data_IF_980362109395
#
_entry.id   IF_980362109395
#
_cell.length_a   1.000
_cell.length_b   1.000
_cell.length_c   1.000
_cell.angle_alpha   90.00
_cell.angle_beta   90.00
_cell.angle_gamma   90.00
#
_symmetry.space_group_name_H-M   'P 1'
#
loop_
_entity.id
_entity.type
_entity.pdbx_description
1 polymer ?
#
# COMPACT_ATOMS: atom_id res chain seq x y z
N UNK A 1 -15.18 10.24 17.62
CA UNK A 1 -14.87 10.16 16.05
C UNK A 1 -14.22 8.87 15.52
N UNK A 2 -14.75 7.94 15.68
CA UNK A 2 -13.99 6.25 15.23
C UNK A 2 -13.16 6.84 13.84
N UNK A 3 -11.66 6.68 14.27
CA UNK A 3 -10.58 6.87 13.45
C UNK A 3 -10.50 5.60 12.27
N UNK A 4 -11.19 5.86 11.15
CA UNK A 4 -11.39 4.55 10.27
C UNK A 4 -9.96 3.90 10.02
N UNK A 5 -9.30 2.93 10.73
CA UNK A 5 -8.06 2.60 10.68
C UNK A 5 -8.24 2.36 8.95
N UNK A 6 -7.68 3.24 7.99
CA UNK A 6 -7.37 3.19 6.67
C UNK A 6 -6.31 1.89 6.81
N UNK A 7 -6.88 0.75 6.30
CA UNK A 7 -5.88 -0.63 6.43
C UNK A 7 -5.22 -1.00 5.37
N UNK A 8 -4.20 0.10 5.00
CA UNK A 8 -2.82 -0.15 4.21
C UNK A 8 -2.58 -1.06 4.22
N UNK A 9 -2.26 -2.04 5.51
CA UNK A 9 -1.98 -3.29 5.55
C UNK A 9 -2.67 -4.68 4.57
N UNK A 10 -4.00 -4.06 4.30
CA UNK A 10 -4.91 -5.09 3.41
C UNK A 10 -4.72 -4.53 2.02
N UNK A 11 -4.25 -3.40 1.78
CA UNK A 11 -4.22 -2.62 0.39
C UNK A 11 -2.36 -3.22 -0.16
N UNK A 12 -1.60 -3.25 1.02
CA UNK A 12 -0.09 -3.95 0.87
C UNK A 12 -0.41 -5.49 0.37
N UNK A 13 -0.85 -5.99 0.75
CA UNK A 13 -1.14 -7.42 0.96
C UNK A 13 -2.12 -7.64 -0.46
N UNK A 14 -2.93 -6.85 -1.06
CA UNK A 14 -3.60 -7.17 -2.04
C UNK A 14 -2.30 -6.61 -3.77
N UNK A 15 -1.69 -5.61 -3.03
CA UNK A 15 -1.08 -5.09 -4.09
C UNK A 15 0.64 -6.11 -4.60
N UNK A 16 0.71 -6.92 -3.22
CA UNK A 16 1.73 -8.04 -3.23
C UNK A 16 1.24 -9.23 -3.75
N UNK A 17 0.04 -9.60 -3.95
CA UNK A 17 -0.57 -10.71 -4.70
C UNK A 17 -0.70 -10.39 -5.84
N UNK A 18 -1.40 -9.07 -6.35
CA UNK A 18 -1.25 -8.41 -8.11
C UNK A 18 -0.43 -8.68 -8.66
N UNK A 19 1.38 -7.80 -8.16
CA UNK A 19 2.04 -7.73 -8.46
C UNK A 19 3.32 -8.43 -8.74
N UNK A 20 2.89 -9.62 -7.79
CA UNK A 20 3.92 -10.89 -7.35
C UNK A 20 5.05 -10.58 -6.71
N UNK A 21 5.12 -9.43 -6.01
CA UNK A 21 6.09 -9.00 -5.00
C UNK A 21 6.12 -9.54 -3.97
N UNK A 22 7.68 -9.99 -3.07
CA UNK A 22 7.75 -10.23 -2.10
C UNK A 22 7.60 -8.69 -1.50
N UNK A 23 7.37 -8.88 0.06
CA UNK A 23 7.53 -7.71 1.22
C UNK A 23 8.85 -7.03 0.82
N UNK A 24 9.98 -7.54 0.58
CA UNK A 24 11.15 -6.55 0.12
C UNK A 24 11.21 -5.81 -0.78
N UNK A 25 10.68 -6.59 -2.14
CA UNK A 25 10.66 -5.77 -3.14
C UNK A 25 9.90 -4.81 -3.19
N UNK A 26 8.25 -4.79 -2.71
CA UNK A 26 7.26 -3.66 -2.78
C UNK A 26 8.16 -2.55 -1.74
N UNK A 27 8.60 -3.02 -0.35
CA UNK A 27 9.23 -2.25 0.53
C UNK A 27 10.11 -1.20 -0.35
N UNK A 28 11.22 -1.75 -0.96
CA UNK A 28 12.00 -1.05 -2.27
C UNK A 28 11.46 0.31 -2.67
N UNK A 29 10.54 -0.30 -3.49
CA UNK A 29 9.40 0.42 -4.42
C UNK A 29 8.50 1.67 -3.59
N UNK A 30 8.41 1.43 -2.38
CA UNK A 30 7.22 2.09 -1.39
C UNK A 30 8.15 2.79 -0.38
N UNK A 31 9.39 2.40 -0.11
CA UNK A 31 10.39 2.95 0.82
C UNK A 31 10.25 2.44 2.50
N UNK A 32 9.53 1.20 2.67
CA UNK A 32 8.94 1.20 3.87
C UNK A 32 8.91 -0.46 4.10
N UNK A 33 9.55 -1.33 5.08
CA UNK A 33 9.26 -2.35 5.65
C UNK A 33 8.37 -2.79 6.92
N UNK A 34 8.31 -1.26 7.16
CA UNK A 34 7.65 -0.76 8.68
C UNK A 34 6.32 -0.53 9.02
N UNK A 35 5.69 -0.88 7.44
CA UNK A 35 3.96 -0.75 7.82
C UNK A 35 3.01 -2.39 8.10
N UNK A 36 3.83 -3.20 8.18
CA UNK A 36 3.59 -4.42 8.88
C UNK A 36 3.27 -4.35 10.48
N UNK A 37 3.88 -3.77 11.18
CA UNK A 37 4.33 -3.68 12.54
C UNK A 37 3.29 -2.46 13.32
N UNK A 38 2.23 -1.93 12.20
CA UNK A 38 1.69 -0.98 13.16
C UNK A 38 1.79 -0.13 13.61
N UNK A 39 2.97 0.65 13.81
CA UNK A 39 4.33 1.39 14.86
C UNK A 39 4.35 2.89 14.18
N UNK A 40 4.25 2.67 12.84
CA UNK A 40 5.19 3.82 12.36
C UNK A 40 3.84 4.72 11.28
N UNK A 41 3.78 5.81 11.75
CA UNK A 41 2.49 6.79 10.68
C UNK A 41 3.18 6.97 9.40
N UNK A 42 2.34 6.67 8.21
CA UNK A 42 2.80 6.51 6.82
C UNK A 42 2.89 8.28 6.82
N UNK A 43 4.41 8.31 5.75
CA UNK A 43 4.87 9.33 5.10
C UNK A 43 3.94 9.64 3.86
N UNK A 44 3.77 11.26 3.75
CA UNK A 44 2.92 11.33 2.67
C UNK A 44 3.30 11.30 1.36
N UNK A 45 5.32 10.86 1.38
CA UNK A 45 5.68 9.90 0.10
C UNK A 45 5.54 8.79 -0.09
N UNK A 46 5.19 8.02 0.87
CA UNK A 46 4.99 6.08 0.87
C UNK A 46 3.51 6.16 0.67
N UNK A 47 2.42 7.18 0.94
CA UNK A 47 0.80 6.97 0.14
C UNK A 47 1.09 7.50 -0.55
N UNK A 48 1.96 8.46 -1.59
CA UNK A 48 1.64 8.55 -2.86
C UNK A 48 2.40 7.50 -3.94
N UNK A 49 3.46 6.92 -3.23
CA UNK A 49 3.85 5.70 -3.88
C UNK A 49 3.01 4.26 -3.80
N UNK A 50 2.39 4.48 -2.77
CA UNK A 50 1.13 2.78 -3.12
C UNK A 50 -0.02 3.47 -3.89
N UNK A 51 0.04 4.68 -4.23
CA UNK A 51 -1.06 5.22 -5.08
C UNK A 51 -0.76 4.95 -6.97
N UNK A 52 0.60 5.45 -6.63
CA UNK A 52 1.42 5.15 -8.43
C UNK A 52 1.39 3.54 -8.18
N UNK A 53 1.87 2.91 -7.33
CA UNK A 53 1.45 1.28 -7.71
C UNK A 53 -0.08 0.95 -8.08
N UNK A 54 -0.81 1.32 -6.98
CA UNK A 54 -1.90 1.27 -7.64
C UNK A 54 -2.84 1.75 -9.09
N UNK A 55 -2.14 2.52 -9.21
CA UNK A 55 -2.58 3.40 -10.72
C UNK A 55 -1.57 2.42 -11.80
N UNK A 56 -0.39 1.86 -11.55
CA UNK A 56 0.57 1.32 -12.05
C UNK A 56 -0.62 -0.55 -12.72
N UNK A 57 -1.22 -0.62 -12.05
CA UNK A 57 -2.17 -1.74 -12.10
C UNK A 57 -3.40 -1.54 -13.41
N UNK A 58 -3.57 -0.79 -13.59
CA UNK A 58 -4.64 -0.22 -14.30
C UNK A 58 -6.07 -0.96 -13.51
N UNK A 59 -6.91 -1.68 -14.79
CA UNK A 59 -8.10 -1.98 -14.31
C UNK A 59 -8.16 -2.84 -13.30
N UNK A 60 -6.81 -3.42 -12.77
CA UNK A 60 -6.71 -4.49 -11.68
C UNK A 60 -5.96 -3.52 -10.15
N UNK A 61 -6.01 -2.15 -10.19
CA UNK A 61 -6.41 -1.48 -9.07
C UNK A 61 -6.86 -0.61 -9.41
N UNK A 62 -8.06 -0.67 -9.82
CA UNK A 62 -9.45 0.35 -9.97
C UNK A 62 -10.27 0.33 -8.47
N UNK A 63 -10.33 -0.93 -8.46
CA UNK A 63 -11.21 -1.34 -7.09
C UNK A 63 -10.33 -1.29 -5.64
N UNK A 64 -8.82 -1.05 -6.09
CA UNK A 64 -7.71 -1.09 -4.87
C UNK A 64 -7.85 0.34 -4.40
N UNK A 65 -8.64 1.68 -5.14
CA UNK A 65 -8.60 3.10 -5.12
C UNK A 65 -9.61 3.58 -3.70
N UNK A 66 -10.38 2.22 -3.51
CA UNK A 66 -11.03 2.67 -2.36
C UNK A 66 -10.38 2.60 -0.53
N UNK A 67 -9.22 2.45 -0.85
CA UNK A 67 -8.53 2.64 0.75
C UNK A 67 -7.68 3.79 0.36
N UNK A 68 -7.78 4.54 -0.14
CA UNK A 68 -7.34 5.81 0.18
C UNK A 68 -8.17 7.12 0.56
#
# INVERSE_FOLDING_TARGET
MKLQVKNYANLIRELQDRLDLTQEQLAKQIGTSRWRNGHHQTSPMAINLLRQAVNDLGDRGADLQQYF
#
